data_IF_289223639262
#
_entry.id   IF_289223639262
#
_cell.length_a   1.000
_cell.length_b   1.000
_cell.length_c   1.000
_cell.angle_alpha   90.00
_cell.angle_beta   90.00
_cell.angle_gamma   90.00
#
_symmetry.space_group_name_H-M   'P 1'
#
loop_
_entity.id
_entity.type
_entity.pdbx_description
1 polymer ?
#
# COMPACT_ATOMS: atom_id res chain seq x y z
N UNK A 1 -57.90 -15.77 28.92
CA UNK A 1 -56.47 -15.92 29.00
C UNK A 1 -55.91 -15.54 30.98
N UNK A 2 -55.09 -16.76 31.41
CA UNK A 2 -54.16 -16.37 32.71
C UNK A 2 -53.63 -15.28 32.61
N UNK A 3 -53.88 -14.51 33.44
CA UNK A 3 -52.84 -13.18 33.65
C UNK A 3 -51.12 -13.71 34.03
N UNK A 4 -51.32 -14.90 34.24
CA UNK A 4 -49.52 -15.78 34.41
C UNK A 4 -49.39 -15.53 32.99
N UNK A 5 -50.11 -15.92 31.71
CA UNK A 5 -49.67 -16.55 30.75
C UNK A 5 -48.95 -14.87 29.79
N UNK A 6 -49.60 -13.60 30.14
CA UNK A 6 -49.86 -12.48 29.52
C UNK A 6 -48.45 -12.32 30.39
N UNK A 7 -47.85 -11.98 31.74
CA UNK A 7 -46.72 -11.88 32.33
C UNK A 7 -45.38 -12.78 31.53
N UNK A 8 -45.66 -13.91 31.01
CA UNK A 8 -44.52 -14.52 30.95
C UNK A 8 -44.10 -14.46 29.08
N UNK A 9 -45.49 -13.85 28.76
CA UNK A 9 -45.42 -13.46 27.10
C UNK A 9 -44.64 -12.06 26.72
N UNK A 10 -45.04 -10.88 28.08
CA UNK A 10 -44.42 -9.65 28.26
C UNK A 10 -42.93 -9.80 28.82
N UNK A 11 -42.32 -10.66 29.63
CA UNK A 11 -40.71 -11.17 29.83
C UNK A 11 -40.23 -11.57 28.63
N UNK A 12 -40.65 -12.09 27.77
CA UNK A 12 -40.13 -12.94 26.57
C UNK A 12 -40.16 -12.05 25.55
N UNK A 13 -40.70 -10.97 25.33
CA UNK A 13 -40.77 -9.67 24.61
C UNK A 13 -40.07 -8.92 24.90
N UNK A 14 -39.54 -8.55 25.89
CA UNK A 14 -38.45 -7.41 26.53
C UNK A 14 -37.16 -7.93 26.51
N UNK A 15 -36.87 -9.27 26.58
CA UNK A 15 -35.86 -9.81 26.06
C UNK A 15 -35.47 -10.12 25.04
N UNK A 16 -36.28 -10.31 24.07
CA UNK A 16 -36.18 -10.61 22.58
C UNK A 16 -35.48 -9.06 22.38
N UNK A 17 -36.83 -8.00 22.36
CA UNK A 17 -36.04 -6.82 22.40
C UNK A 17 -35.39 -5.87 23.20
N UNK A 18 -34.08 -6.80 24.19
CA UNK A 18 -32.98 -6.26 24.49
C UNK A 18 -31.56 -6.94 23.66
N UNK A 19 -31.91 -7.61 23.71
CA UNK A 19 -31.21 -8.89 22.59
C UNK A 19 -31.14 -7.92 21.38
N UNK A 20 -32.17 -7.60 20.23
CA UNK A 20 -32.31 -6.91 19.35
C UNK A 20 -31.74 -5.99 19.57
N UNK A 21 -31.81 -5.18 20.61
CA UNK A 21 -31.11 -3.75 20.76
C UNK A 21 -29.70 -3.80 21.12
N UNK A 22 -29.34 -5.13 21.42
CA UNK A 22 -27.83 -5.09 22.17
C UNK A 22 -26.98 -5.84 20.40
N UNK A 23 -27.45 -6.12 19.90
CA UNK A 23 -27.12 -7.25 18.51
C UNK A 23 -27.05 -5.87 17.37
N UNK A 24 -27.80 -4.74 17.53
CA UNK A 24 -28.03 -3.70 16.36
C UNK A 24 -27.34 -2.37 16.86
N UNK A 25 -26.52 -3.17 17.99
CA UNK A 25 -25.99 -1.49 18.03
C UNK A 25 -24.54 -1.62 17.31
N UNK A 26 -24.36 -0.13 16.38
CA UNK A 26 -22.96 -0.50 15.20
C UNK A 26 -21.50 -0.60 16.35
N UNK A 27 -21.56 -1.95 15.57
CA UNK A 27 -19.61 -2.41 16.53
C UNK A 27 -18.75 -1.10 15.80
N UNK A 28 -18.37 -0.21 16.75
CA UNK A 28 -17.75 0.84 16.48
C UNK A 28 -16.49 -0.07 15.45
N UNK A 29 -15.98 0.84 14.38
CA UNK A 29 -15.08 0.79 13.14
C UNK A 29 -13.75 0.37 14.02
N UNK A 30 -13.02 -0.63 13.58
CA UNK A 30 -11.52 -1.20 14.40
C UNK A 30 -11.01 0.76 13.96
N UNK A 31 -10.20 0.64 15.26
CA UNK A 31 -9.23 1.45 15.32
C UNK A 31 -7.99 1.34 14.20
N UNK A 32 -8.28 2.34 12.97
CA UNK A 32 -7.06 2.22 12.04
C UNK A 32 -6.20 2.50 12.77
N UNK A 33 -5.53 1.74 12.92
CA UNK A 33 -4.00 2.83 12.62
C UNK A 33 -3.23 3.67 11.75
N UNK A 34 -2.60 4.77 12.11
CA UNK A 34 -2.37 5.68 10.76
C UNK A 34 -1.50 4.99 10.31
N UNK A 35 -1.70 4.86 8.64
CA UNK A 35 -1.00 4.40 7.69
C UNK A 35 0.46 5.35 7.66
N UNK A 36 1.43 5.11 7.88
CA UNK A 36 2.73 5.41 7.87
C UNK A 36 3.27 5.28 6.53
N UNK A 37 3.25 6.09 5.11
CA UNK A 37 3.98 5.95 3.59
C UNK A 37 5.56 6.09 4.56
N UNK A 38 6.03 5.43 3.59
CA UNK A 38 7.79 5.79 3.11
C UNK A 38 7.91 7.43 2.26
N UNK A 39 7.11 7.69 1.63
CA UNK A 39 6.65 9.41 1.10
C UNK A 39 5.01 9.06 0.87
N UNK A 40 4.69 10.25 0.28
CA UNK A 40 3.40 11.02 -0.41
C UNK A 40 3.40 11.74 -1.54
N UNK A 41 3.49 11.60 -2.54
CA UNK A 41 3.69 12.30 -3.89
C UNK A 41 2.26 12.26 -4.74
N UNK A 42 1.90 13.05 -5.79
CA UNK A 42 1.21 13.50 -6.76
C UNK A 42 1.64 12.01 -7.87
N UNK A 43 0.56 11.13 -8.27
CA UNK A 43 1.19 10.57 -9.11
C UNK A 43 1.64 10.87 -10.36
N UNK A 44 0.91 11.98 -10.72
CA UNK A 44 0.91 13.10 -11.72
C UNK A 44 2.16 13.19 -12.02
N UNK A 45 2.82 13.78 -11.03
CA UNK A 45 4.38 14.37 -10.99
C UNK A 45 5.86 13.06 -11.58
N UNK A 46 5.23 11.96 -11.47
CA UNK A 46 6.15 10.68 -12.05
C UNK A 46 6.06 10.72 -13.11
N UNK A 47 7.42 10.52 -13.87
CA UNK A 47 7.89 11.04 -15.28
C UNK A 47 8.73 9.92 -15.09
N UNK A 48 9.35 9.32 -15.11
CA UNK A 48 10.68 8.23 -14.67
C UNK A 48 10.35 7.12 -13.96
N UNK A 49 10.24 6.13 -14.27
CA UNK A 49 10.52 4.82 -13.21
C UNK A 49 11.14 3.74 -13.89
N UNK A 50 12.52 3.36 -12.90
CA UNK A 50 13.53 2.51 -13.15
C UNK A 50 13.02 1.16 -12.03
N UNK A 51 12.94 0.57 -12.62
CA UNK A 51 12.93 -0.83 -11.74
C UNK A 51 14.13 -2.11 -12.01
N UNK A 52 15.09 -2.01 -10.66
CA UNK A 52 16.42 -2.41 -10.89
C UNK A 52 16.02 -3.92 -9.92
N UNK A 53 16.53 -5.06 -10.56
CA UNK A 53 16.86 -6.24 -10.09
C UNK A 53 18.43 -6.94 -9.53
N UNK A 54 18.94 -5.90 -8.60
CA UNK A 54 20.51 -6.25 -8.54
C UNK A 54 20.83 -7.74 -8.40
N UNK A 55 20.35 -8.61 -7.66
CA UNK A 55 20.57 -9.94 -7.77
C UNK A 55 20.43 -10.66 -8.85
N UNK A 56 19.46 -10.39 -9.99
CA UNK A 56 19.37 -11.08 -11.33
C UNK A 56 20.13 -9.95 -12.48
N UNK A 57 20.54 -9.26 -12.20
CA UNK A 57 21.24 -8.47 -13.21
C UNK A 57 20.39 -8.50 -13.98
N UNK A 58 18.94 -7.72 -13.61
CA UNK A 58 17.59 -7.06 -14.63
C UNK A 58 17.77 -5.79 -14.00
N UNK A 59 16.90 -5.08 -15.07
CA UNK A 59 16.33 -3.88 -15.15
C UNK A 59 15.44 -3.49 -15.90
N UNK A 60 14.30 -2.89 -16.08
CA UNK A 60 13.23 -2.08 -16.29
C UNK A 60 13.43 -1.06 -16.40
N UNK A 61 13.39 0.03 -17.47
CA UNK A 61 12.92 1.24 -17.69
C UNK A 61 11.70 1.92 -17.85
N UNK A 62 11.11 2.40 -17.50
CA UNK A 62 9.28 3.26 -17.95
C UNK A 62 9.54 4.66 -17.97
N UNK A 63 8.82 5.37 -19.18
CA UNK A 63 8.64 7.34 -19.29
C UNK A 63 7.58 7.17 -19.75
N UNK A 64 7.16 8.26 -18.81
CA UNK A 64 5.55 8.53 -19.51
C UNK A 64 5.52 9.88 -20.47
N UNK A 65 5.46 9.69 -21.25
CA UNK A 65 4.98 10.67 -22.50
C UNK A 65 3.96 12.03 -21.82
N UNK A 66 3.87 13.14 -22.56
CA UNK A 66 2.75 14.47 -22.44
C UNK A 66 1.28 14.53 -22.46
N UNK A 67 0.98 13.13 -23.44
CA UNK A 67 -0.30 12.28 -23.32
C UNK A 67 -0.58 11.52 -22.30
N UNK A 68 0.51 11.29 -21.33
CA UNK A 68 0.34 10.75 -20.11
C UNK A 68 0.44 9.12 -20.26
N UNK A 69 0.24 8.92 -21.54
CA UNK A 69 0.83 7.05 -21.80
C UNK A 69 2.40 7.30 -21.30
N UNK A 70 2.52 5.21 -20.87
CA UNK A 70 3.37 5.07 -20.45
C UNK A 70 4.05 4.37 -21.40
N UNK A 71 5.31 4.24 -21.33
CA UNK A 71 6.37 3.49 -22.62
C UNK A 71 7.37 2.63 -21.94
N UNK A 72 7.81 1.69 -22.35
CA UNK A 72 9.09 1.07 -22.09
C UNK A 72 10.35 2.24 -22.22
N UNK A 73 11.44 2.81 -21.26
CA UNK A 73 12.56 3.06 -21.98
C UNK A 73 13.60 2.33 -22.61
N UNK A 74 13.26 1.75 -23.54
CA UNK A 74 14.15 1.21 -24.32
C UNK A 74 14.35 1.52 -26.09
N UNK A 75 14.79 0.90 -26.77
CA UNK A 75 15.44 1.37 -27.95
C UNK A 75 14.02 1.34 -29.34
N UNK A 76 12.79 0.07 -28.60
CA UNK A 76 11.94 -0.27 -29.23
C UNK A 76 10.94 0.75 -28.70
N UNK A 77 10.96 1.46 -27.66
CA UNK A 77 9.45 2.54 -27.09
C UNK A 77 8.24 1.74 -27.21
N UNK A 78 8.41 0.87 -26.63
CA UNK A 78 6.74 0.04 -26.85
C UNK A 78 6.42 0.34 -26.00
N UNK A 79 4.68 0.64 -26.21
CA UNK A 79 3.75 1.31 -25.06
C UNK A 79 3.82 0.14 -24.04
N UNK A 80 3.34 0.30 -22.87
CA UNK A 80 2.96 -0.50 -21.78
C UNK A 80 1.25 -0.86 -21.53
N UNK A 81 1.04 -2.47 -21.64
CA UNK A 81 -0.12 -2.72 -21.40
C UNK A 81 -0.84 -2.15 -19.74
N UNK A 82 -1.84 -1.04 -20.72
CA UNK A 82 -2.11 -0.31 -19.63
C UNK A 82 -3.61 -0.52 -18.69
N UNK A 83 -4.15 -2.13 -19.04
CA UNK A 83 -4.91 -2.75 -17.92
C UNK A 83 -3.77 -3.10 -17.27
N UNK A 84 -2.70 -3.62 -17.16
CA UNK A 84 -1.87 -3.79 -16.51
C UNK A 84 -1.12 -2.97 -15.38
N UNK A 85 -0.78 -1.79 -15.83
CA UNK A 85 0.09 -1.03 -15.76
C UNK A 85 -1.21 0.51 -15.44
N UNK A 86 -2.45 0.15 -15.69
CA UNK A 86 -2.83 1.68 -15.17
C UNK A 86 -3.32 1.82 -14.11
N UNK A 87 -3.05 3.06 -13.77
CA UNK A 87 -2.92 3.03 -11.73
C UNK A 87 -2.01 2.09 -11.01
N UNK A 88 -1.78 1.00 -11.28
CA UNK A 88 -1.10 -0.10 -10.60
C UNK A 88 0.03 0.28 -10.28
N UNK A 89 1.12 0.14 -10.95
CA UNK A 89 2.65 0.42 -10.56
C UNK A 89 2.71 1.87 -9.75
N UNK A 90 2.20 2.93 -11.08
CA UNK A 90 2.77 4.71 -10.84
C UNK A 90 1.79 4.99 -9.31
N UNK A 91 0.73 4.50 -9.04
CA UNK A 91 -0.65 4.43 -8.21
C UNK A 91 0.14 4.02 -6.84
N UNK A 92 0.87 2.75 -6.73
CA UNK A 92 1.43 1.88 -6.08
C UNK A 92 2.71 2.87 -5.26
N UNK A 93 3.57 3.24 -6.11
CA UNK A 93 4.82 4.00 -5.53
C UNK A 93 4.63 5.55 -5.46
N UNK A 94 3.46 6.39 -6.21
CA UNK A 94 3.06 7.20 -4.94
C UNK A 94 3.16 7.78 -3.55
N UNK A 95 3.07 6.41 -3.36
CA UNK A 95 2.36 6.11 -1.59
C UNK A 95 2.50 4.94 -0.99
N UNK A 96 3.99 4.34 -0.98
CA UNK A 96 4.16 3.19 -0.67
C UNK A 96 3.92 2.93 0.69
N UNK A 97 2.86 2.63 0.94
CA UNK A 97 3.02 2.37 2.82
C UNK A 97 3.69 1.27 3.79
N UNK A 98 3.92 1.76 4.76
CA UNK A 98 4.80 0.71 5.76
C UNK A 98 3.72 0.38 6.95
N UNK A 99 3.95 -0.60 7.74
CA UNK A 99 3.35 -0.69 8.94
C UNK A 99 4.21 -0.61 10.40
N UNK A 100 5.17 -0.27 9.85
CA UNK A 100 6.05 0.32 11.42
C UNK A 100 7.56 0.71 10.31
N UNK A 101 7.77 2.16 11.23
CA UNK A 101 9.07 2.42 11.10
C UNK A 101 9.88 1.28 12.05
N UNK A 102 11.07 0.94 11.15
CA UNK A 102 12.05 -0.28 12.52
C UNK A 102 13.83 0.77 12.91
N UNK A 103 13.76 1.16 12.12
CA UNK A 103 15.23 2.41 12.04
C UNK A 103 14.85 3.88 11.38
N UNK A 104 15.50 4.70 12.31
CA UNK A 104 16.56 6.13 11.15
C UNK A 104 17.68 6.28 10.97
N UNK A 105 18.75 6.27 10.60
CA UNK A 105 19.44 6.38 9.85
C UNK A 105 20.77 5.08 10.83
N UNK A 106 20.07 3.64 9.84
CA UNK A 106 20.76 2.82 10.19
C UNK A 106 22.30 2.41 9.98
N UNK A 107 22.58 1.69 10.56
CA UNK A 107 24.37 1.66 10.69
C UNK A 107 24.36 0.62 9.49
N UNK A 108 25.50 0.81 8.63
CA UNK A 108 26.20 -0.22 7.49
C UNK A 108 25.36 -1.75 7.87
N UNK A 109 26.18 -1.95 8.99
CA UNK A 109 26.03 -3.39 9.71
C UNK A 109 23.90 -3.60 9.42
N UNK A 110 23.55 -3.13 9.63
CA UNK A 110 22.29 -3.17 9.85
C UNK A 110 21.59 -3.17 8.78
N UNK A 111 22.10 -2.80 7.51
CA UNK A 111 21.89 -2.28 6.14
C UNK A 111 22.46 -4.09 5.55
N UNK A 112 23.46 -4.35 5.98
CA UNK A 112 23.88 -5.60 5.32
C UNK A 112 22.66 -6.79 5.91
N UNK A 113 22.32 -6.36 7.09
CA UNK A 113 21.53 -7.49 7.98
C UNK A 113 20.16 -7.44 7.45
N UNK A 114 19.74 -6.58 7.15
CA UNK A 114 18.53 -6.36 6.33
C UNK A 114 18.40 -6.61 4.34
N UNK A 115 19.51 -6.84 3.83
CA UNK A 115 19.80 -7.24 2.53
C UNK A 115 19.70 -5.76 1.89
N UNK A 116 19.54 -4.51 2.59
CA UNK A 116 19.99 -3.67 1.95
C UNK A 116 21.10 -2.97 0.96
N UNK A 117 22.38 -3.85 1.23
CA UNK A 117 23.22 -3.45 0.78
C UNK A 117 23.57 -3.83 -0.98
N UNK A 118 22.66 -5.14 -1.17
CA UNK A 118 22.28 -5.54 -2.36
C UNK A 118 20.54 -6.13 -2.54
N UNK A 119 20.25 -5.30 -2.74
CA UNK A 119 18.84 -5.29 -2.29
C UNK A 119 18.29 -6.44 -3.38
N UNK A 120 16.76 -6.90 -2.93
CA UNK A 120 15.87 -7.82 -3.97
C UNK A 120 15.74 -6.94 -5.13
N UNK A 121 15.58 -5.32 -4.93
CA UNK A 121 14.68 -4.97 -6.02
C UNK A 121 14.63 -3.77 -5.30
N UNK A 122 15.52 -2.67 -6.49
CA UNK A 122 15.84 -0.96 -6.06
C UNK A 122 14.56 -0.59 -7.26
N UNK A 123 14.04 0.65 -6.56
CA UNK A 123 13.05 1.21 -7.62
C UNK A 123 12.99 3.21 -7.16
N UNK A 124 13.86 3.63 -8.57
CA UNK A 124 13.91 4.44 -8.86
C UNK A 124 12.82 5.84 -9.21
N UNK A 125 12.22 6.36 -8.81
CA UNK A 125 11.63 7.78 -9.68
C UNK A 125 12.12 9.19 -9.82
N UNK A 126 11.94 9.50 -10.81
CA UNK A 126 12.11 10.77 -11.41
C UNK A 126 10.83 11.46 -11.34
N UNK A 127 10.90 12.73 -10.96
CA UNK A 127 9.58 13.56 -10.92
C UNK A 127 9.60 14.75 -12.02
N UNK A 128 8.90 15.25 -11.95
CA UNK A 128 8.62 16.63 -12.91
C UNK A 128 9.66 17.45 -12.40
N UNK A 129 10.03 17.66 -11.25
CA UNK A 129 10.63 18.71 -10.74
C UNK A 129 12.22 18.32 -10.61
N UNK A 130 12.67 17.20 -10.90
CA UNK A 130 13.98 16.86 -11.47
C UNK A 130 13.95 16.06 -10.41
N UNK A 131 13.35 15.81 -9.08
CA UNK A 131 14.10 15.77 -7.70
C UNK A 131 13.42 13.63 -8.06
N UNK A 132 14.72 13.14 -7.30
CA UNK A 132 14.86 11.52 -7.88
C UNK A 132 14.37 10.77 -6.41
N UNK A 133 13.59 10.06 -6.09
CA UNK A 133 13.41 8.91 -5.18
C UNK A 133 13.64 7.95 -5.16
N UNK A 134 14.32 7.18 -4.37
CA UNK A 134 14.82 5.52 -4.24
C UNK A 134 13.95 4.88 -2.82
N UNK A 135 13.30 3.79 -3.58
CA UNK A 135 13.00 2.83 -2.51
C UNK A 135 13.90 1.33 -2.46
N UNK A 136 14.58 1.01 -1.79
CA UNK A 136 14.82 -0.62 -1.90
C UNK A 136 14.10 -1.21 -1.16
N UNK A 137 14.13 -2.55 -1.63
CA UNK A 137 13.63 -3.85 -1.12
C UNK A 137 14.13 -4.49 -0.48
N UNK A 138 14.98 -4.97 0.61
CA UNK A 138 15.50 -5.73 1.17
C UNK A 138 14.90 -7.07 1.49
N UNK A 139 15.89 -8.08 2.30
CA UNK A 139 15.33 -9.11 2.75
C UNK A 139 13.99 -9.47 3.33
N UNK A 140 13.57 -10.61 3.83
CA UNK A 140 12.28 -10.60 4.65
C UNK A 140 12.99 -10.30 6.18
N UNK A 141 12.34 -9.58 7.23
CA UNK A 141 12.75 -9.61 8.35
C UNK A 141 11.63 -10.62 9.06
N UNK A 142 12.71 -11.21 9.77
CA UNK A 142 11.92 -12.78 11.07
C UNK A 142 10.71 -11.63 11.79
#
# INVERSE_FOLDING_TARGET
MRPSNITALLAILLILAGYLYLTSMPVPPPKEDPQLFVWLIEMEEIQHIVIDLPREGESQSFIKEEDRSWHFDDAEFSPVDMQRWGGGIPLLLSGPSTNRLISVNTSEEKLIEFGLMEPLMEVTLTLENDEVLVIKVGDNTP
#
